data_IF_786950232143
#
_entry.id   IF_786950232143
#
_cell.length_a   1.000
_cell.length_b   1.000
_cell.length_c   1.000
_cell.angle_alpha   90.00
_cell.angle_beta   90.00
_cell.angle_gamma   90.00
#
_symmetry.space_group_name_H-M   'P 1'
#
loop_
_entity.id
_entity.type
_entity.pdbx_description
1 polymer ?
#
# COMPACT_ATOMS: atom_id res chain seq x y z
N UNK A 1 29.94 45.60 19.37
CA UNK A 1 30.81 45.63 20.56
C UNK A 1 31.69 47.57 20.01
N UNK A 2 32.14 47.85 20.85
CA UNK A 2 33.14 49.09 20.64
C UNK A 2 34.33 49.03 19.69
N UNK A 3 34.53 49.88 19.46
CA UNK A 3 36.29 50.34 18.60
C UNK A 3 37.23 49.51 19.08
N UNK A 4 37.35 49.14 20.43
CA UNK A 4 38.05 48.42 21.29
C UNK A 4 37.72 47.63 21.70
N UNK A 5 36.79 46.57 20.98
CA UNK A 5 36.03 44.99 21.24
C UNK A 5 35.62 44.60 22.78
N UNK A 6 35.37 45.38 23.43
CA UNK A 6 34.36 45.88 24.26
C UNK A 6 33.08 45.52 24.13
N UNK A 7 31.79 44.63 24.85
CA UNK A 7 30.62 44.50 24.74
C UNK A 7 29.63 45.89 24.75
N UNK A 8 29.05 46.32 24.41
CA UNK A 8 28.06 47.28 24.38
C UNK A 8 26.96 46.99 25.18
N UNK A 9 26.84 45.91 24.28
CA UNK A 9 25.21 45.58 24.96
C UNK A 9 24.82 44.16 24.29
N UNK A 10 24.02 43.58 24.47
CA UNK A 10 22.83 42.39 23.42
C UNK A 10 21.55 42.51 23.38
N UNK A 11 21.28 43.03 21.95
CA UNK A 11 19.77 42.77 21.51
C UNK A 11 19.44 41.42 21.65
N UNK A 12 18.57 41.53 21.48
CA UNK A 12 17.53 40.18 21.66
C UNK A 12 16.49 40.76 21.01
N UNK A 13 15.97 39.58 20.13
CA UNK A 13 14.57 40.00 19.32
C UNK A 13 14.06 38.55 19.89
N UNK A 14 12.96 38.67 20.50
CA UNK A 14 11.71 37.06 20.98
C UNK A 14 10.65 37.31 19.44
N UNK A 15 10.36 35.92 18.86
CA UNK A 15 9.76 35.89 17.95
C UNK A 15 9.12 34.87 18.11
N UNK A 16 7.13 35.24 18.07
CA UNK A 16 6.36 34.15 18.29
C UNK A 16 6.32 32.90 17.49
N UNK A 17 6.52 32.18 18.27
CA UNK A 17 6.81 30.96 17.57
C UNK A 17 5.23 29.89 17.53
N UNK A 18 4.44 30.58 18.01
CA UNK A 18 2.98 29.85 18.40
C UNK A 18 2.46 29.43 16.81
N UNK A 19 2.51 30.32 15.89
CA UNK A 19 1.69 30.43 14.74
C UNK A 19 2.19 29.03 13.94
N UNK A 20 4.21 28.51 14.43
CA UNK A 20 4.23 27.20 13.55
C UNK A 20 4.01 26.39 14.68
N UNK A 21 4.30 25.95 16.38
CA UNK A 21 3.16 25.43 16.47
C UNK A 21 2.08 24.72 16.50
N UNK A 22 1.28 26.08 16.31
CA UNK A 22 -0.06 25.40 15.91
C UNK A 22 -0.25 24.56 14.80
N UNK A 23 0.47 25.26 13.29
CA UNK A 23 0.12 24.38 12.72
C UNK A 23 0.91 23.55 12.48
N UNK A 24 1.79 23.05 13.19
CA UNK A 24 2.66 21.49 13.42
C UNK A 24 1.69 20.73 13.88
N UNK A 25 0.84 20.94 15.08
CA UNK A 25 -0.03 20.28 15.97
C UNK A 25 -1.29 20.06 15.22
N UNK A 26 -2.05 20.82 13.97
CA UNK A 26 -2.96 20.68 13.08
C UNK A 26 -2.64 19.88 11.86
N UNK A 27 -1.14 19.58 11.69
CA UNK A 27 -0.82 18.81 10.85
C UNK A 27 -0.92 17.33 10.90
N UNK A 28 -1.60 16.39 10.31
CA UNK A 28 -1.94 15.36 10.36
C UNK A 28 -1.62 14.48 9.03
N UNK A 29 -1.24 13.26 8.98
CA UNK A 29 -0.48 12.56 8.18
C UNK A 29 -0.99 10.97 8.11
N UNK A 30 -2.02 11.04 7.46
CA UNK A 30 -3.53 10.20 7.41
C UNK A 30 -3.81 10.06 8.57
N UNK A 31 -4.38 9.34 9.22
CA UNK A 31 -5.16 9.15 10.35
C UNK A 31 -4.64 9.52 12.01
N UNK A 32 -3.73 8.94 12.19
CA UNK A 32 -2.67 9.02 13.70
C UNK A 32 -1.55 9.27 13.57
N UNK A 33 -0.92 10.00 12.23
CA UNK A 33 0.39 9.99 12.15
C UNK A 33 0.47 11.87 12.57
N UNK A 34 1.35 12.23 13.17
CA UNK A 34 1.69 13.87 13.22
C UNK A 34 3.00 14.25 12.84
N UNK A 35 2.93 15.40 12.78
CA UNK A 35 4.41 16.23 12.45
C UNK A 35 4.83 17.00 13.94
N UNK A 36 6.48 16.64 13.73
CA UNK A 36 7.20 17.70 15.18
C UNK A 36 8.14 18.54 15.02
N UNK A 37 8.17 19.15 15.91
CA UNK A 37 9.76 19.88 15.41
C UNK A 37 11.15 19.26 16.51
N UNK A 38 12.26 19.40 16.03
CA UNK A 38 13.45 19.03 16.83
C UNK A 38 15.02 19.83 16.22
N UNK A 39 15.45 20.18 17.01
CA UNK A 39 16.21 21.25 16.79
C UNK A 39 17.71 19.52 16.34
N UNK A 40 18.90 20.50 15.63
CA UNK A 40 19.88 19.96 15.23
C UNK A 40 20.19 19.04 16.21
N UNK A 41 20.31 19.42 17.70
CA UNK A 41 21.42 18.48 18.64
C UNK A 41 20.22 17.04 18.96
N UNK A 42 18.91 17.27 18.59
CA UNK A 42 18.10 15.80 18.47
C UNK A 42 17.28 16.17 19.39
N UNK A 43 16.64 17.50 20.23
CA UNK A 43 16.48 17.86 21.13
C UNK A 43 14.87 18.05 20.44
N UNK A 44 13.65 17.76 21.05
CA UNK A 44 12.71 17.88 20.69
C UNK A 44 11.58 19.45 21.00
N UNK A 45 11.55 20.38 19.75
CA UNK A 45 11.26 21.73 20.17
C UNK A 45 9.86 21.83 20.36
N UNK A 46 9.17 21.18 19.33
CA UNK A 46 7.50 20.99 19.84
C UNK A 46 7.04 19.44 19.42
N UNK A 47 6.39 19.53 20.64
CA UNK A 47 5.76 17.82 20.23
C UNK A 47 4.31 17.34 20.72
N UNK A 48 3.00 17.23 20.27
CA UNK A 48 1.80 17.03 20.65
C UNK A 48 2.17 16.27 22.36
N UNK A 49 2.46 15.10 22.42
CA UNK A 49 2.77 14.69 23.56
C UNK A 49 4.01 14.21 24.56
N UNK A 50 4.89 14.91 24.16
CA UNK A 50 6.37 14.97 24.40
C UNK A 50 6.53 16.78 24.95
N UNK A 51 7.25 16.32 26.24
CA UNK A 51 7.88 17.84 26.54
C UNK A 51 9.02 18.35 25.70
N UNK A 52 8.73 19.94 25.73
CA UNK A 52 10.20 20.18 25.24
C UNK A 52 11.53 20.31 25.82
N UNK A 53 12.59 20.29 25.23
CA UNK A 53 14.11 20.09 25.60
C UNK A 53 14.12 18.25 25.55
N UNK A 54 13.51 17.36 25.50
CA UNK A 54 13.80 16.03 25.32
C UNK A 54 14.31 15.58 24.43
N UNK A 55 15.29 14.70 24.75
CA UNK A 55 16.22 14.00 23.13
C UNK A 55 15.30 13.28 23.07
N UNK A 56 15.26 12.69 21.57
CA UNK A 56 14.48 11.56 21.29
C UNK A 56 14.99 10.33 21.30
N UNK A 57 16.19 9.83 21.59
CA UNK A 57 17.01 8.77 22.17
C UNK A 57 16.78 8.46 23.97
N UNK A 58 16.68 9.40 24.55
CA UNK A 58 15.77 9.24 26.01
C UNK A 58 14.57 8.80 25.78
N UNK A 59 13.33 9.26 24.96
CA UNK A 59 12.00 8.73 25.54
C UNK A 59 11.93 7.12 25.00
N UNK A 60 12.82 6.16 23.97
CA UNK A 60 12.96 4.87 23.70
C UNK A 60 13.98 4.39 23.45
N UNK A 61 15.19 3.48 23.89
CA UNK A 61 16.42 3.18 22.81
C UNK A 61 16.25 2.62 21.89
N UNK A 62 14.95 1.87 21.32
CA UNK A 62 14.45 1.47 20.28
C UNK A 62 14.39 2.66 19.03
N UNK A 63 14.15 4.04 19.38
CA UNK A 63 14.27 5.24 18.37
C UNK A 63 15.60 5.33 18.34
N UNK A 64 16.74 5.05 18.67
CA UNK A 64 17.81 5.64 18.50
C UNK A 64 18.67 5.49 16.73
N UNK A 65 18.07 4.13 16.09
CA UNK A 65 18.15 4.41 14.55
C UNK A 65 17.14 5.36 14.10
N UNK A 66 16.36 5.86 14.68
CA UNK A 66 15.30 6.99 13.76
C UNK A 66 16.57 8.37 14.54
N UNK A 67 17.23 8.53 15.54
CA UNK A 67 17.81 9.39 15.36
C UNK A 67 19.08 9.37 14.92
N UNK A 68 19.48 8.62 14.64
CA UNK A 68 21.01 8.75 13.79
C UNK A 68 20.39 8.71 12.31
N UNK A 69 19.17 8.26 11.75
CA UNK A 69 18.73 8.70 10.61
C UNK A 69 18.53 10.38 10.28
N UNK A 70 18.25 11.13 11.51
CA UNK A 70 17.38 12.54 11.73
C UNK A 70 18.98 13.04 11.71
N UNK A 71 19.81 12.87 11.76
CA UNK A 71 21.16 13.08 12.00
C UNK A 71 22.08 13.44 11.07
N UNK A 72 21.43 12.48 10.13
CA UNK A 72 22.22 12.43 8.66
C UNK A 72 21.43 13.57 7.47
N UNK A 73 21.94 14.78 7.23
CA UNK A 73 21.12 15.63 6.39
C UNK A 73 21.08 15.34 5.08
N UNK A 74 21.82 14.06 4.70
CA UNK A 74 21.79 13.70 3.58
C UNK A 74 20.47 12.79 3.35
N UNK A 75 19.53 12.49 3.98
CA UNK A 75 18.25 11.84 4.32
C UNK A 75 17.72 12.02 4.19
N UNK A 76 17.84 13.54 4.23
CA UNK A 76 16.59 14.40 3.95
C UNK A 76 15.28 14.14 2.92
N UNK A 77 14.61 14.30 2.96
CA UNK A 77 12.83 13.66 1.90
C UNK A 77 13.13 11.85 2.11
N UNK A 78 14.05 11.18 2.58
CA UNK A 78 14.07 9.22 2.57
C UNK A 78 12.74 9.11 3.82
N UNK A 79 12.63 8.27 3.58
CA UNK A 79 11.59 7.55 4.51
C UNK A 79 12.33 6.78 5.60
N UNK A 80 12.53 6.45 6.70
CA UNK A 80 12.79 5.07 7.59
C UNK A 80 12.00 4.50 7.93
N UNK A 81 11.80 3.09 8.28
CA UNK A 81 10.85 2.32 9.25
C UNK A 81 11.31 2.45 10.69
N UNK A 82 10.53 2.06 11.51
CA UNK A 82 10.99 1.99 13.23
C UNK A 82 10.20 1.99 13.42
N UNK A 83 10.13 1.10 14.94
CA UNK A 83 9.21 0.38 15.83
C UNK A 83 9.25 1.32 17.01
N UNK A 84 7.88 1.79 17.35
CA UNK A 84 7.74 2.77 18.62
C UNK A 84 6.61 2.38 19.32
N UNK A 85 6.40 2.05 20.87
CA UNK A 85 5.09 0.95 21.42
C UNK A 85 4.57 0.11 21.01
N UNK A 86 5.28 -0.83 20.36
CA UNK A 86 4.98 -2.13 19.64
C UNK A 86 4.32 -1.52 18.29
N UNK A 87 4.43 -0.19 17.59
CA UNK A 87 3.66 0.21 16.96
C UNK A 87 4.95 0.49 15.28
N UNK A 88 4.82 -0.03 14.07
CA UNK A 88 5.94 -0.13 13.06
C UNK A 88 4.86 0.97 12.27
N UNK A 89 5.73 2.17 12.42
CA UNK A 89 6.00 3.66 11.89
C UNK A 89 7.05 4.30 11.19
N UNK A 90 6.77 4.93 9.84
CA UNK A 90 7.67 5.29 9.35
C UNK A 90 8.26 7.03 9.51
N UNK A 91 9.13 7.26 9.33
CA UNK A 91 9.27 8.90 9.50
C UNK A 91 9.97 9.18 8.12
N UNK A 92 10.04 10.86 8.20
CA UNK A 92 10.44 11.46 6.98
C UNK A 92 10.90 12.85 7.88
N UNK A 93 11.52 13.48 7.12
CA UNK A 93 12.12 14.92 7.92
C UNK A 93 12.56 16.23 6.42
N UNK A 94 12.45 17.36 6.81
CA UNK A 94 13.05 17.88 6.13
C UNK A 94 13.56 19.42 6.81
N UNK A 95 14.56 19.79 6.54
CA UNK A 95 15.41 20.23 7.14
C UNK A 95 14.89 22.16 6.64
N UNK A 96 14.56 22.88 8.01
CA UNK A 96 13.62 24.10 7.75
C UNK A 96 15.23 25.42 7.71
N UNK A 97 14.95 26.58 7.34
CA UNK A 97 15.96 27.39 7.14
C UNK A 97 16.74 28.29 8.70
N UNK A 98 15.86 27.72 9.27
CA UNK A 98 16.58 28.06 10.42
C UNK A 98 17.23 27.20 11.73
N UNK A 99 17.26 26.14 10.98
CA UNK A 99 18.82 24.84 11.75
C UNK A 99 17.55 23.58 12.09
N UNK A 100 16.25 23.77 12.16
CA UNK A 100 15.62 23.30 12.82
C UNK A 100 14.80 22.20 11.58
N UNK A 101 14.55 20.70 12.03
CA UNK A 101 13.63 19.78 11.37
C UNK A 101 12.44 19.59 11.82
N UNK A 102 11.43 19.54 10.42
CA UNK A 102 10.54 19.35 10.63
C UNK A 102 10.43 17.72 10.51
N UNK A 103 9.81 16.79 11.45
CA UNK A 103 9.94 15.06 11.32
C UNK A 103 7.88 15.11 11.12
N UNK A 104 7.92 14.22 10.37
CA UNK A 104 6.70 13.62 9.33
C UNK A 104 6.85 12.01 10.36
N UNK A 105 5.56 11.99 11.22
CA UNK A 105 5.44 10.02 11.25
C UNK A 105 4.53 9.76 10.99
N UNK A 106 4.07 8.48 10.60
CA UNK A 106 2.95 7.76 10.41
C UNK A 106 3.16 6.48 10.95
N UNK A 107 1.82 5.28 11.20
CA UNK A 107 1.72 3.82 11.48
C UNK A 107 2.30 3.52 10.00
N UNK A 108 2.51 2.26 9.82
CA UNK A 108 2.96 1.84 7.88
C UNK A 108 1.65 1.23 7.62
N UNK A 109 0.92 0.44 9.01
CA UNK A 109 -0.96 0.31 8.27
C UNK A 109 -1.71 1.12 7.91
N UNK A 110 -1.58 2.30 8.28
CA UNK A 110 -2.42 3.61 7.87
C UNK A 110 -1.77 3.84 6.17
N UNK A 111 -0.25 4.01 6.01
CA UNK A 111 -0.14 3.92 4.81
C UNK A 111 -0.39 3.12 3.39
N UNK A 112 -0.45 1.75 3.85
CA UNK A 112 -0.48 0.82 3.40
C UNK A 112 -2.45 0.41 3.25
N UNK A 113 -3.13 1.31 3.91
CA UNK A 113 -4.38 1.06 4.14
C UNK A 113 -5.11 0.72 3.14
N UNK A 114 -4.84 2.02 2.35
CA UNK A 114 -5.31 2.21 0.84
C UNK A 114 -5.14 1.53 0.10
N UNK A 115 -3.78 0.81 0.09
CA UNK A 115 -2.99 -0.05 -1.29
C UNK A 115 -3.56 -1.94 -1.28
N UNK A 116 -3.80 -1.96 0.56
CA UNK A 116 -4.67 -3.25 0.63
C UNK A 116 -6.36 -2.98 0.45
N UNK A 117 -7.15 -1.89 0.46
CA UNK A 117 -7.44 -2.08 0.21
C UNK A 117 -8.53 -2.04 -1.78
N UNK A 118 -7.90 -1.78 -2.53
CA UNK A 118 -7.30 -1.73 -3.89
C UNK A 118 -6.85 -3.18 -3.99
N UNK A 119 -6.22 -3.65 -3.12
CA UNK A 119 -5.18 -5.00 -3.60
C UNK A 119 -6.62 -5.84 -3.28
N UNK A 120 -7.39 -6.15 -2.20
CA UNK A 120 -8.62 -7.06 -2.24
C UNK A 120 -9.92 -6.87 -3.24
N UNK A 121 -10.16 -5.82 -3.71
CA UNK A 121 -10.60 -5.43 -4.73
C UNK A 121 -10.52 -5.98 -6.19
N UNK A 122 -8.88 -5.80 -6.48
CA UNK A 122 -8.56 -6.57 -7.49
C UNK A 122 -8.08 -8.37 -7.78
N UNK A 123 -8.35 -9.10 -6.32
CA UNK A 123 -8.19 -10.46 -6.17
C UNK A 123 -9.51 -10.72 -6.04
N UNK A 124 -10.92 -9.95 -5.49
CA UNK A 124 -11.84 -10.16 -5.56
C UNK A 124 -12.46 -10.39 -7.54
N UNK A 125 -12.22 -9.51 -8.25
CA UNK A 125 -12.46 -9.42 -9.74
C UNK A 125 -11.89 -10.67 -10.42
N UNK A 126 -10.50 -11.19 -9.78
CA UNK A 126 -9.51 -11.95 -10.61
C UNK A 126 -10.72 -13.42 -10.26
N UNK A 127 -10.81 -13.49 -9.14
CA UNK A 127 -12.02 -14.50 -8.37
C UNK A 127 -12.84 -14.75 -9.01
N UNK A 128 -13.60 -13.73 -9.80
CA UNK A 128 -15.02 -13.83 -10.20
C UNK A 128 -14.36 -13.93 -11.55
N UNK A 129 -13.87 -13.31 -12.33
CA UNK A 129 -13.08 -13.82 -13.35
C UNK A 129 -13.00 -15.34 -13.56
N UNK A 130 -11.97 -15.75 -12.82
CA UNK A 130 -11.80 -17.38 -13.28
C UNK A 130 -13.05 -18.06 -12.67
N UNK A 131 -13.99 -18.04 -12.25
CA UNK A 131 -15.31 -18.42 -12.18
C UNK A 131 -15.85 -18.56 -13.30
N UNK A 132 -16.22 -17.38 -14.11
CA UNK A 132 -16.94 -17.23 -15.48
C UNK A 132 -15.84 -18.05 -16.11
N UNK A 133 -14.46 -17.76 -16.58
CA UNK A 133 -14.14 -18.78 -17.15
C UNK A 133 -14.21 -19.92 -17.69
N UNK A 134 -14.10 -20.63 -16.21
CA UNK A 134 -14.15 -22.15 -15.87
C UNK A 134 -15.34 -22.40 -16.06
N UNK A 135 -16.26 -21.71 -16.18
CA UNK A 135 -18.01 -22.13 -16.09
C UNK A 135 -18.12 -22.26 -18.14
N UNK A 136 -17.83 -20.64 -17.97
CA UNK A 136 -18.07 -20.97 -20.18
C UNK A 136 -17.18 -21.88 -20.64
N UNK A 137 -15.90 -22.53 -20.16
CA UNK A 137 -14.83 -23.49 -20.69
C UNK A 137 -15.99 -25.38 -20.24
N UNK A 138 -16.62 -25.12 -19.68
CA UNK A 138 -17.00 -26.21 -19.27
C UNK A 138 -18.37 -26.22 -20.01
N UNK A 139 -18.90 -25.68 -19.90
CA UNK A 139 -20.30 -25.09 -20.99
C UNK A 139 -20.29 -25.26 -22.53
N UNK A 140 -18.99 -24.94 -22.61
CA UNK A 140 -17.96 -25.13 -24.20
C UNK A 140 -17.83 -26.33 -24.47
N UNK A 141 -17.06 -26.60 -23.65
CA UNK A 141 -16.28 -27.96 -23.88
C UNK A 141 -17.24 -29.21 -23.66
N UNK A 142 -18.41 -29.08 -23.05
CA UNK A 142 -19.33 -30.03 -23.15
C UNK A 142 -20.26 -30.09 -24.06
N UNK A 143 -21.06 -28.78 -24.46
CA UNK A 143 -21.73 -28.31 -25.54
C UNK A 143 -21.33 -28.73 -26.88
N UNK A 144 -20.03 -28.60 -26.94
CA UNK A 144 -19.31 -28.35 -28.39
C UNK A 144 -18.43 -29.51 -28.75
N UNK A 145 -17.73 -30.44 -27.81
CA UNK A 145 -16.69 -31.28 -28.14
C UNK A 145 -17.57 -32.76 -27.74
N UNK A 146 -18.42 -32.82 -27.22
CA UNK A 146 -19.39 -34.19 -26.54
C UNK A 146 -20.28 -34.33 -27.97
N UNK A 147 -20.64 -33.91 -28.72
CA UNK A 147 -21.95 -34.09 -30.03
C UNK A 147 -20.50 -34.11 -30.94
N UNK A 148 -19.58 -33.36 -31.30
CA UNK A 148 -18.87 -33.59 -32.32
C UNK A 148 -17.98 -34.93 -32.12
N UNK A 149 -17.71 -35.66 -30.95
CA UNK A 149 -17.08 -36.61 -30.77
C UNK A 149 -17.86 -37.91 -31.05
N UNK A 150 -19.44 -37.66 -30.63
CA UNK A 150 -19.80 -38.63 -30.99
C UNK A 150 -20.63 -38.80 -32.68
N UNK A 151 -20.30 -37.77 -33.13
CA UNK A 151 -20.67 -37.68 -34.77
C UNK A 151 -19.32 -38.61 -35.14
N UNK A 152 -18.18 -38.54 -34.84
CA UNK A 152 -17.30 -39.05 -35.51
C UNK A 152 -16.91 -40.46 -35.19
N UNK A 153 -17.73 -40.98 -33.88
CA UNK A 153 -18.11 -42.47 -33.65
C UNK A 153 -19.35 -43.11 -34.45
N UNK A 154 -19.99 -42.09 -34.82
CA UNK A 154 -21.44 -42.32 -35.45
C UNK A 154 -20.59 -42.70 -36.99
N UNK A 155 -19.78 -42.15 -37.43
CA UNK A 155 -18.88 -41.70 -38.90
C UNK A 155 -18.28 -43.05 -39.36
N UNK A 156 -17.36 -43.40 -37.84
CA UNK A 156 -16.64 -44.48 -37.52
C UNK A 156 -16.94 -45.81 -37.94
N UNK A 157 -18.26 -45.79 -37.74
CA UNK A 157 -19.03 -46.98 -38.17
C UNK A 157 -19.56 -47.40 -38.92
N UNK A 158 -20.14 -46.34 -39.24
CA UNK A 158 -21.13 -46.39 -40.83
C UNK A 158 -19.55 -46.67 -41.83
N UNK A 159 -18.25 -46.13 -42.07
CA UNK A 159 -17.39 -46.53 -42.66
C UNK A 159 -17.00 -47.76 -42.18
N UNK A 160 -17.07 -48.16 -41.37
CA UNK A 160 -16.80 -50.14 -40.73
C UNK A 160 -18.17 -50.99 -41.33
N UNK A 161 -19.51 -50.34 -42.64
CA UNK A 161 -20.23 -51.00 -42.60
C UNK A 161 -21.05 -51.54 -41.51
N UNK A 162 -20.98 -51.06 -40.12
CA UNK A 162 -21.80 -51.53 -39.13
C UNK A 162 -23.42 -50.27 -39.51
N UNK A 163 -24.21 -50.88 -39.74
CA UNK A 163 -25.32 -50.13 -39.54
C UNK A 163 -26.17 -49.81 -38.91
N UNK A 164 -25.76 -50.81 -37.43
CA UNK A 164 -26.64 -50.82 -36.56
C UNK A 164 -27.08 -49.44 -35.65
N UNK A 165 -28.23 -49.25 -35.11
CA UNK A 165 -28.38 -47.79 -34.44
C UNK A 165 -28.09 -47.98 -33.22
N UNK A 166 -26.96 -46.85 -33.24
CA UNK A 166 -26.13 -46.64 -31.71
C UNK A 166 -26.84 -45.61 -30.79
N UNK A 167 -27.05 -45.83 -29.52
CA UNK A 167 -26.96 -44.58 -28.37
C UNK A 167 -26.66 -43.33 -28.96
N UNK A 168 -25.81 -43.33 -29.41
CA UNK A 168 -24.50 -42.09 -29.94
C UNK A 168 -25.45 -41.85 -31.39
N UNK A 169 -26.36 -42.30 -32.04
CA UNK A 169 -27.06 -41.63 -33.17
C UNK A 169 -28.25 -41.12 -32.65
N UNK A 170 -29.08 -41.96 -32.01
CA UNK A 170 -30.26 -41.35 -31.28
C UNK A 170 -30.23 -40.39 -30.21
N UNK A 171 -29.11 -40.34 -29.51
CA UNK A 171 -28.57 -38.96 -29.10
C UNK A 171 -29.05 -38.17 -29.80
N UNK A 172 -27.68 -37.72 -30.81
CA UNK A 172 -27.89 -36.75 -31.71
C UNK A 172 -28.85 -36.14 -32.65
N UNK A 173 -29.58 -37.33 -32.67
CA UNK A 173 -30.93 -36.69 -33.41
C UNK A 173 -32.37 -36.06 -32.43
N UNK A 174 -31.79 -36.35 -31.22
CA UNK A 174 -32.25 -35.09 -30.26
C UNK A 174 -32.24 -33.71 -29.78
N UNK A 175 -31.16 -33.61 -30.89
CA UNK A 175 -30.49 -31.81 -29.98
C UNK A 175 -31.37 -31.32 -31.98
N UNK A 176 -31.74 -29.88 -31.05
CA UNK A 176 -32.72 -29.02 -31.76
C UNK A 176 -31.49 -28.06 -32.64
N UNK A 177 -30.15 -28.28 -32.97
CA UNK A 177 -29.00 -27.82 -33.62
C UNK A 177 -28.80 -28.44 -35.25
N UNK A 178 -28.23 -27.67 -35.47
CA UNK A 178 -27.36 -28.14 -37.10
C UNK A 178 -26.94 -29.55 -37.30
N UNK A 179 -26.85 -29.87 -35.87
CA UNK A 179 -26.08 -31.54 -35.90
C UNK A 179 -27.29 -32.30 -35.70
N UNK A 180 -28.41 -31.61 -35.20
CA UNK A 180 -29.70 -32.98 -35.17
C UNK A 180 -30.13 -33.25 -36.60
N UNK A 181 -30.38 -32.33 -37.27
CA UNK A 181 -31.03 -32.35 -38.82
C UNK A 181 -29.97 -32.95 -39.96
N UNK A 182 -28.56 -33.37 -39.37
CA UNK A 182 -27.68 -33.75 -40.03
C UNK A 182 -27.79 -35.79 -40.07
#
# INVERSE_FOLDING_TARGET
>A
FAEDGTSIGVVGMDIDFSQITDLVDETTVYQSGYAFLMDASGSIMHHKNVDEGTVITDLDSSLKKGADFLAEDGNQGKTLEYTYKNVDKKLAFYNLDNGMKLVLTAPVSEIYSEAYGLAKMIILAMIVAFILSAVIGIVMGTGLTKPIRQLTSVIEQTAALDFRPTEAGAKLRKQKDELGDM
#
